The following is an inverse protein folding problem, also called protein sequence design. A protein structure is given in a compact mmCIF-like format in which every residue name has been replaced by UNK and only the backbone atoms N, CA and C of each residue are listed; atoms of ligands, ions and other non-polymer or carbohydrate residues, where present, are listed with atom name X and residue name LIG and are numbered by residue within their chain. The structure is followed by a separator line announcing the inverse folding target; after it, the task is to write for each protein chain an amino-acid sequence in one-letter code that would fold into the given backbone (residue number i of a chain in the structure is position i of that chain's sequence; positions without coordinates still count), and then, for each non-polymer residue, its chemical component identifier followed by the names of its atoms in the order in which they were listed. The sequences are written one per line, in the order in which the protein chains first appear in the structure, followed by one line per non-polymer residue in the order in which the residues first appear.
data_IF_882106310690
#
_entry.id   IF_882106310690
#
_cell.length_a   1.000
_cell.length_b   1.000
_cell.length_c   1.000
_cell.angle_alpha   90.00
_cell.angle_beta   90.00
_cell.angle_gamma   90.00
#
_symmetry.space_group_name_H-M   'P 1'
#
loop_
_entity.id
_entity.type
_entity.pdbx_description
1 polymer ?
#
# COMPACT_ATOMS: atom_id res chain seq x y z
N UNK A 1 -12.24 22.84 -2.20
CA UNK A 1 -11.89 21.45 -2.35
C UNK A 1 -12.99 20.67 -1.36
N UNK A 2 -13.87 19.35 -2.28
CA UNK A 2 -14.85 18.38 -1.38
C UNK A 2 -13.86 17.33 -1.33
N UNK A 3 -13.04 17.48 -0.20
CA UNK A 3 -12.59 16.59 0.74
C UNK A 3 -12.63 15.15 0.84
N UNK A 4 -12.27 14.17 0.48
CA UNK A 4 -13.02 12.56 0.15
C UNK A 4 -12.50 12.43 1.94
N UNK A 5 -13.57 12.72 2.47
CA UNK A 5 -13.50 13.37 4.22
C UNK A 5 -13.02 11.44 4.50
N UNK A 6 -13.85 10.51 3.82
CA UNK A 6 -13.94 8.67 4.25
C UNK A 6 -12.41 8.20 3.78
N UNK A 7 -11.80 8.82 2.88
CA UNK A 7 -10.12 8.34 2.95
C UNK A 7 -9.46 8.38 3.74
N UNK A 8 -9.51 10.22 3.98
CA UNK A 8 -8.88 10.74 5.39
C UNK A 8 -9.02 9.78 6.71
N UNK A 9 -10.18 9.58 7.15
CA UNK A 9 -10.93 9.15 8.57
C UNK A 9 -10.32 7.54 8.11
N UNK A 10 -9.94 7.13 6.93
CA UNK A 10 -9.16 5.52 7.17
C UNK A 10 -8.32 5.72 7.17
N UNK A 11 -7.53 6.46 6.35
CA UNK A 11 -5.81 6.84 6.95
C UNK A 11 -5.09 6.65 8.12
N UNK A 12 -6.33 8.05 9.10
CA UNK A 12 -6.02 8.11 10.30
C UNK A 12 -6.24 7.04 11.20
N UNK A 13 -7.22 5.99 11.14
CA UNK A 13 -7.79 4.46 11.79
C UNK A 13 -6.62 3.97 11.44
N UNK A 14 -5.77 4.00 10.12
CA UNK A 14 -4.43 2.99 9.43
C UNK A 14 -3.84 2.90 10.21
N UNK A 15 -3.43 4.78 10.94
CA UNK A 15 -1.90 4.74 11.50
C UNK A 15 -2.36 5.01 13.02
N UNK A 16 -3.70 5.23 13.29
CA UNK A 16 -3.63 4.77 14.90
C UNK A 16 -3.60 3.29 15.19
N UNK A 17 -4.10 2.41 14.15
CA UNK A 17 -4.72 0.93 14.54
C UNK A 17 -3.03 0.58 14.34
N UNK A 18 -1.75 1.31 13.16
CA UNK A 18 -0.73 0.38 13.31
C UNK A 18 -0.10 0.84 14.77
N UNK A 19 0.11 1.65 15.53
CA UNK A 19 0.57 2.27 16.76
C UNK A 19 -0.12 1.74 17.86
N UNK A 20 -1.47 1.46 17.96
CA UNK A 20 -2.42 0.50 18.99
C UNK A 20 -1.43 -1.40 18.48
N UNK A 21 -1.79 -1.79 17.19
CA UNK A 21 -1.20 -2.95 17.26
C UNK A 21 0.44 -3.03 17.13
N UNK A 22 1.04 -2.51 17.19
CA UNK A 22 2.65 -2.60 17.57
C UNK A 22 3.14 -2.27 18.94
N UNK A 23 2.38 -1.30 19.96
CA UNK A 23 2.43 -1.40 21.04
C UNK A 23 1.91 -2.94 22.05
N UNK A 24 0.79 -3.28 21.49
CA UNK A 24 0.44 -4.17 22.10
C UNK A 24 1.60 -5.70 22.19
N UNK A 25 1.44 -5.85 20.41
CA UNK A 25 2.52 -7.03 20.06
C UNK A 25 3.81 -6.72 20.93
N UNK A 26 4.52 -5.19 21.18
CA UNK A 26 5.75 -5.22 21.38
C UNK A 26 5.57 -5.16 23.08
N UNK A 27 4.66 -4.41 23.65
CA UNK A 27 4.82 -4.32 25.11
C UNK A 27 4.14 -6.18 25.48
N UNK A 28 3.82 -7.14 24.72
CA UNK A 28 3.55 -8.70 24.97
C UNK A 28 1.89 -7.99 26.02
N UNK A 29 1.06 -7.94 25.32
CA UNK A 29 0.02 -7.30 26.83
C UNK A 29 -0.78 -8.76 26.00
N UNK A 30 -1.13 -9.80 26.79
CA UNK A 30 -1.76 -10.73 27.34
C UNK A 30 -2.92 -10.25 27.74
N UNK A 31 -4.31 -9.91 26.66
CA UNK A 31 -5.29 -9.81 27.17
C UNK A 31 -6.57 -10.41 26.26
N UNK A 32 -8.07 -10.63 26.42
CA UNK A 32 -9.10 -10.66 25.24
C UNK A 32 -9.21 -9.64 24.68
N UNK A 33 -9.25 -8.28 25.28
CA UNK A 33 -9.38 -7.59 24.12
C UNK A 33 -8.38 -6.45 23.39
N UNK A 34 -7.25 -6.72 24.14
CA UNK A 34 -6.01 -6.82 22.75
C UNK A 34 -5.82 -7.76 21.83
N UNK A 35 -5.79 -9.17 22.14
CA UNK A 35 -6.09 -10.07 20.86
C UNK A 35 -7.50 -9.37 19.90
N UNK A 36 -8.75 -9.74 20.39
CA UNK A 36 -10.20 -9.10 19.63
C UNK A 36 -9.38 -7.66 18.81
N UNK A 37 -8.75 -6.80 19.62
CA UNK A 37 -8.48 -5.62 18.44
C UNK A 37 -7.39 -5.96 17.58
N UNK A 38 -5.92 -6.68 17.82
CA UNK A 38 -5.79 -7.42 16.43
C UNK A 38 -6.41 -7.89 15.42
N UNK A 39 -7.41 -8.63 15.55
CA UNK A 39 -8.27 -9.24 14.87
C UNK A 39 -8.88 -8.25 13.92
N UNK A 40 -9.19 -7.43 15.10
CA UNK A 40 -10.39 -6.48 14.32
C UNK A 40 -9.46 -5.33 13.51
N UNK A 41 -8.48 -5.01 13.71
CA UNK A 41 -7.34 -4.10 12.70
C UNK A 41 -6.78 -4.86 11.38
N UNK A 42 -6.49 -6.47 11.51
CA UNK A 42 -6.38 -7.37 10.22
C UNK A 42 -7.34 -7.59 9.64
N UNK A 43 -9.05 -7.45 10.10
CA UNK A 43 -9.57 -7.36 8.84
C UNK A 43 -10.13 -6.09 8.37
N UNK A 44 -9.95 -4.90 9.23
CA UNK A 44 -9.69 -3.44 8.78
C UNK A 44 -8.67 -3.21 7.87
N UNK A 45 -7.85 -4.01 7.69
CA UNK A 45 -6.72 -3.80 7.15
C UNK A 45 -6.69 -4.67 5.41
N UNK A 46 -7.72 -5.58 5.88
CA UNK A 46 -8.01 -6.43 4.36
C UNK A 46 -9.04 -5.86 3.46
N UNK A 47 -10.14 -5.10 4.41
CA UNK A 47 -10.83 -3.95 3.93
C UNK A 47 -10.85 -2.68 3.19
N UNK A 48 -9.86 -2.30 3.95
CA UNK A 48 -9.21 -1.42 3.42
C UNK A 48 -8.58 -1.21 2.52
N UNK A 49 -7.56 -2.22 2.31
CA UNK A 49 -6.68 -2.52 1.15
C UNK A 49 -7.99 -2.57 -0.32
N UNK A 50 -8.89 -3.74 -0.14
CA UNK A 50 -10.24 -3.52 -1.12
C UNK A 50 -10.73 -2.06 -1.71
N UNK A 51 -11.46 -1.47 -0.29
CA UNK A 51 -11.73 -0.14 -0.87
C UNK A 51 -10.16 0.77 -1.89
N UNK A 52 -9.21 0.86 -1.32
CA UNK A 52 -8.08 1.45 -2.07
C UNK A 52 -8.01 0.61 -3.04
N UNK A 53 -7.82 -0.20 -3.67
CA UNK A 53 -8.25 -0.92 -5.25
C UNK A 53 -8.98 -0.42 -5.77
N UNK A 54 -10.51 -0.67 -5.68
CA UNK A 54 -12.09 -0.41 -5.67
C UNK A 54 -11.68 1.50 -6.44
N UNK A 55 -11.44 2.02 -5.18
CA UNK A 55 -11.19 3.41 -5.63
C UNK A 55 -10.40 4.17 -6.31
N UNK A 56 -8.63 3.18 -6.49
CA UNK A 56 -8.23 3.20 -8.13
C UNK A 56 -8.61 3.17 -9.29
N UNK A 57 -9.56 2.16 -8.91
CA UNK A 57 -10.44 2.02 -10.85
C UNK A 57 -11.06 2.63 -11.31
N UNK A 58 -11.85 2.94 -10.10
CA UNK A 58 -12.80 4.12 -10.09
C UNK A 58 -11.93 5.55 -10.88
N UNK A 59 -11.10 5.78 -10.39
CA UNK A 59 -10.54 7.17 -10.49
C UNK A 59 -9.25 6.80 -11.87
N UNK A 60 -8.75 5.91 -12.10
CA UNK A 60 -8.11 5.44 -13.40
C UNK A 60 -9.20 5.52 -14.65
N UNK A 61 -10.38 5.33 -14.52
CA UNK A 61 -10.89 5.33 -15.33
C UNK A 61 -11.58 6.58 -15.83
N UNK A 62 -11.11 7.89 -14.95
CA UNK A 62 -11.32 9.29 -15.77
C UNK A 62 -10.54 9.77 -16.06
N UNK A 63 -9.27 9.33 -16.28
CA UNK A 63 -7.90 10.04 -16.75
C UNK A 63 -7.91 10.05 -17.77
N UNK A 64 -7.18 10.63 -18.86
CA UNK A 64 -6.87 10.59 -20.20
C UNK A 64 -6.03 9.65 -20.34
N UNK A 65 -6.00 8.96 -21.40
CA UNK A 65 -4.71 8.03 -21.96
C UNK A 65 -3.76 8.29 -21.91
N UNK A 66 -3.09 9.21 -21.95
CA UNK A 66 -1.88 9.90 -22.19
C UNK A 66 -1.27 9.78 -20.83
N UNK A 67 -2.07 10.32 -19.51
CA UNK A 67 -1.81 10.14 -17.96
C UNK A 67 -1.59 9.07 -17.61
N UNK A 68 -2.39 8.03 -17.95
CA UNK A 68 -2.40 6.75 -17.77
C UNK A 68 -1.16 5.72 -18.00
N UNK A 69 -0.83 5.91 -19.66
CA UNK A 69 0.06 5.84 -20.41
C UNK A 69 1.51 6.36 -19.57
N UNK A 70 1.47 7.61 -19.05
CA UNK A 70 2.75 8.11 -18.15
C UNK A 70 2.96 7.37 -17.01
N UNK A 71 1.45 7.07 -16.02
CA UNK A 71 1.62 6.55 -14.96
C UNK A 71 2.17 4.75 -15.41
N UNK A 72 1.64 4.18 -16.30
CA UNK A 72 2.22 2.47 -16.67
C UNK A 72 3.59 2.63 -17.13
N UNK A 73 4.41 3.80 -17.49
CA UNK A 73 5.83 3.60 -17.21
C UNK A 73 6.39 4.31 -15.94
N UNK A 74 6.09 4.78 -15.14
CA UNK A 74 6.42 4.75 -13.78
C UNK A 74 6.18 3.74 -12.80
N UNK A 75 5.23 2.81 -13.39
CA UNK A 75 4.84 1.89 -12.74
C UNK A 75 5.92 0.73 -13.01
N UNK A 76 6.19 0.11 -14.40
CA UNK A 76 7.39 -0.77 -15.05
C UNK A 76 8.48 0.02 -14.35
N UNK A 77 9.53 1.93 -14.77
CA UNK A 77 10.54 2.00 -13.90
C UNK A 77 10.65 1.46 -12.38
N UNK A 78 9.37 1.71 -11.17
CA UNK A 78 9.87 1.56 -10.03
C UNK A 78 9.72 -0.14 -10.06
N UNK A 79 8.78 -0.62 -10.40
CA UNK A 79 9.05 -2.53 -10.06
C UNK A 79 10.52 -2.87 -10.29
N UNK A 80 11.04 -2.47 -11.62
CA UNK A 80 12.09 -2.86 -12.16
C UNK A 80 12.88 -2.64 -11.31
N UNK A 81 13.26 -0.92 -10.62
CA UNK A 81 14.09 -0.97 -9.47
C UNK A 81 14.06 -1.39 -8.34
N UNK A 82 12.80 -1.71 -7.74
CA UNK A 82 12.18 -2.36 -6.54
C UNK A 82 12.75 -3.83 -6.62
N UNK A 83 12.42 -4.74 -7.84
CA UNK A 83 12.79 -5.98 -7.98
C UNK A 83 14.23 -6.12 -8.39
N UNK A 84 15.07 -5.56 -8.75
CA UNK A 84 16.64 -5.43 -8.71
C UNK A 84 17.26 -4.74 -7.73
N UNK A 85 16.47 -4.25 -6.31
CA UNK A 85 17.43 -4.12 -5.87
C UNK A 85 18.01 -4.86 -4.41
N UNK A 86 17.19 -5.93 -4.32
CA UNK A 86 17.28 -7.54 -3.51
C UNK A 86 18.73 -8.29 -4.17
N UNK A 87 19.02 -7.99 -5.61
CA UNK A 87 20.14 -8.64 -6.39
C UNK A 87 21.22 -8.38 -5.55
N UNK A 88 21.24 -6.59 -6.03
CA UNK A 88 22.71 -5.80 -5.36
C UNK A 88 22.69 -6.56 -4.07
N UNK A 89 21.60 -6.12 -3.11
CA UNK A 89 21.60 -6.19 -1.40
C UNK A 89 22.03 -7.97 -1.14
N UNK A 90 21.75 -9.01 -2.18
CA UNK A 90 22.74 -10.16 -1.82
C UNK A 90 23.83 -10.07 -2.36
N UNK A 91 24.46 -9.40 -3.25
CA UNK A 91 25.51 -8.92 -3.78
C UNK A 91 26.62 -8.51 -2.82
N UNK A 92 26.07 -7.78 -1.93
CA UNK A 92 26.82 -6.99 -1.02
C UNK A 92 26.90 -7.65 0.31
N UNK A 93 25.96 -8.48 0.65
CA UNK A 93 25.83 -8.94 2.00
C UNK A 93 25.54 -10.30 2.10
N UNK A 94 25.49 -11.19 0.77
CA UNK A 94 26.06 -12.50 0.48
C UNK A 94 25.28 -13.71 1.40
N UNK A 95 23.46 -12.76 1.92
CA UNK A 95 23.01 -13.78 2.78
C UNK A 95 21.46 -13.61 2.45
N UNK A 96 21.31 -14.02 1.52
CA UNK A 96 19.75 -14.01 1.16
C UNK A 96 18.95 -15.22 0.76
N UNK A 97 18.55 -16.15 1.26
CA UNK A 97 17.62 -17.00 0.41
C UNK A 97 17.04 -16.20 -0.48
N UNK A 98 17.27 -16.98 -2.50
CA UNK A 98 16.81 -16.49 -3.02
C UNK A 98 15.14 -16.61 -3.56
N UNK A 99 14.22 -15.91 -2.73
CA UNK A 99 13.22 -16.43 -3.30
C UNK A 99 12.22 -15.15 -4.35
N UNK A 100 12.37 -15.80 -5.55
CA UNK A 100 12.13 -15.24 -6.55
C UNK A 100 10.38 -14.19 -6.28
N UNK A 101 9.23 -15.50 -5.65
CA UNK A 101 8.02 -15.13 -6.00
C UNK A 101 8.06 -14.38 -4.75
N UNK A 102 8.66 -14.08 -3.47
CA UNK A 102 8.48 -13.08 -2.93
C UNK A 102 9.00 -11.80 -3.40
N UNK A 103 9.97 -11.69 -4.20
CA UNK A 103 10.36 -10.42 -4.51
C UNK A 103 10.36 -9.95 -5.54
N UNK A 104 9.13 -10.52 -6.77
CA UNK A 104 8.12 -10.06 -7.35
C UNK A 104 7.14 -9.85 -6.63
N UNK A 105 6.19 -10.09 -5.85
CA UNK A 105 5.14 -9.91 -5.29
C UNK A 105 5.19 -8.80 -5.06
N UNK A 106 6.39 -8.85 -3.69
CA UNK A 106 6.98 -7.52 -2.97
C UNK A 106 6.79 -6.15 -3.69
N UNK A 107 8.05 -6.56 -4.96
CA UNK A 107 7.98 -5.10 -5.66
C UNK A 107 6.80 -4.82 -6.24
N UNK A 108 5.68 -5.72 -7.13
CA UNK A 108 4.69 -5.79 -7.69
C UNK A 108 3.43 -4.56 -6.71
N UNK A 109 3.12 -5.47 -5.44
CA UNK A 109 2.92 -4.27 -4.73
C UNK A 109 2.97 -2.83 -4.23
N UNK A 110 4.44 -3.07 -3.62
CA UNK A 110 5.06 -1.53 -3.57
C UNK A 110 4.88 -1.10 -4.98
N UNK A 111 5.81 -0.63 -6.09
CA UNK A 111 5.45 -0.18 -7.41
C UNK A 111 3.55 0.51 -7.49
N UNK A 112 3.16 -0.51 -7.54
CA UNK A 112 1.60 -0.41 -7.85
C UNK A 112 0.89 0.85 -6.57
N UNK A 113 1.05 0.55 -5.06
CA UNK A 113 1.20 1.56 -4.05
C UNK A 113 1.76 2.94 -4.30
N UNK A 114 3.30 2.83 -4.87
CA UNK A 114 3.94 3.85 -5.04
C UNK A 114 2.99 4.73 -5.98
N UNK A 115 2.63 4.63 -7.34
CA UNK A 115 2.66 5.26 -8.16
C UNK A 115 0.71 5.50 -8.49
N UNK A 116 -0.17 4.67 -8.09
CA UNK A 116 -1.47 4.68 -7.83
C UNK A 116 -2.40 5.27 -6.79
N UNK A 117 -1.45 5.04 -5.83
CA UNK A 117 -2.26 5.52 -3.89
C UNK A 117 -2.48 7.20 -4.19
N UNK A 118 -1.98 7.81 -5.19
CA UNK A 118 -1.92 8.96 -5.02
C UNK A 118 -3.60 9.46 -6.28
N UNK A 119 -4.49 8.50 -6.64
CA UNK A 119 -5.56 8.59 -7.64
C UNK A 119 -6.63 8.08 -6.50
N UNK A 120 -5.85 7.34 -5.23
CA UNK A 120 -7.60 7.01 -4.22
C UNK A 120 -8.05 8.77 -3.67
N UNK A 121 -6.74 10.09 -3.47
CA UNK A 121 -6.69 11.11 -3.23
C UNK A 121 -7.41 11.82 -4.48
N UNK A 122 -7.64 11.26 -5.27
CA UNK A 122 -7.62 11.84 -7.08
C UNK A 122 -8.86 12.79 -6.92
N UNK A 123 -9.35 14.22 -7.48
CA UNK A 123 -10.12 14.80 -7.62
C UNK A 123 -10.00 15.08 -8.74
N UNK A 124 -11.01 14.80 -9.55
CA UNK A 124 -11.07 15.63 -11.04
C UNK A 124 -11.27 17.26 -10.72
N UNK A 125 -10.10 17.38 -11.66
CA UNK A 125 -9.97 19.46 -12.03
C UNK A 125 -10.60 19.32 -13.04
N UNK A 126 -12.34 20.23 -12.59
CA UNK A 126 -13.22 20.82 -13.45
C UNK A 126 -12.30 21.59 -14.18
N UNK A 127 -12.32 21.56 -15.47
CA UNK A 127 -11.88 21.75 -16.52
C UNK A 127 -11.94 23.64 -16.72
#
# INVERSE_FOLDING_TARGET
MKKNILTYIIYALLAVGTITTLFIVYKDIDSSYSLAFVIGYIIFLFLSAFYFMIAVIINVRKLKWIEIRKRLYKFIAYFVLLSGFPYIADYIFKSLEFDLYNIVTISLGLSFGIVFLDLVFYKEKNG
#
